data_IF_901329277976
#
_entry.id   IF_901329277976
#
_cell.length_a   1.000
_cell.length_b   1.000
_cell.length_c   1.000
_cell.angle_alpha   90.00
_cell.angle_beta   90.00
_cell.angle_gamma   90.00
#
_symmetry.space_group_name_H-M   'P 1'
#
loop_
_entity.id
_entity.type
_entity.pdbx_description
1 polymer ?
#
# COMPACT_ATOMS: atom_id res chain seq x y z
N UNK A 1 12.90 1.47 7.44
CA UNK A 1 12.35 1.64 6.71
C UNK A 1 12.61 0.63 5.42
N UNK A 2 11.45 0.45 5.06
CA UNK A 2 11.59 -0.83 3.72
C UNK A 2 11.23 -0.61 2.52
N UNK A 3 11.63 -1.24 1.03
CA UNK A 3 10.85 -1.03 -0.14
C UNK A 3 10.87 -2.05 -0.79
N UNK A 4 9.64 -2.62 -1.52
CA UNK A 4 9.36 -4.09 -1.97
C UNK A 4 8.48 -3.93 -3.06
N UNK A 5 9.12 -4.13 -4.57
CA UNK A 5 8.42 -4.65 -5.06
C UNK A 5 7.80 -5.58 -4.92
N UNK A 6 6.31 -5.93 -4.53
CA UNK A 6 5.36 -6.97 -4.22
C UNK A 6 4.64 -7.76 -5.66
N UNK A 7 4.62 -7.49 -6.73
CA UNK A 7 4.33 -8.40 -7.75
C UNK A 7 2.73 -8.44 -7.54
N UNK A 8 1.96 -7.69 -7.27
CA UNK A 8 0.30 -7.19 -6.78
C UNK A 8 -0.23 -7.78 -6.13
N UNK A 9 -1.42 -8.28 -5.72
CA UNK A 9 -1.87 -9.06 -4.99
C UNK A 9 -2.04 -8.40 -3.37
N UNK A 10 -1.96 -7.01 -3.25
CA UNK A 10 -1.80 -6.66 -2.23
C UNK A 10 -2.65 -6.47 -0.60
N UNK A 11 -4.21 -6.78 -1.65
CA UNK A 11 -4.92 -7.34 0.06
C UNK A 11 -5.09 -8.56 0.39
N UNK A 12 -4.42 -9.48 -0.61
CA UNK A 12 -4.16 -10.81 -0.10
C UNK A 12 -3.10 -11.29 0.43
N UNK A 13 -2.24 -10.40 0.22
CA UNK A 13 -0.46 -10.62 1.04
C UNK A 13 -1.17 -9.94 2.34
N UNK A 14 -1.59 -9.02 2.69
CA UNK A 14 -2.10 -8.40 3.76
C UNK A 14 -3.25 -8.81 4.70
N UNK A 15 -3.33 -9.95 4.25
CA UNK A 15 -4.36 -10.88 4.88
C UNK A 15 -3.50 -12.39 5.37
N UNK A 16 -1.92 -12.57 5.06
CA UNK A 16 -1.06 -13.22 5.43
C UNK A 16 -0.63 -13.03 6.52
N UNK A 17 -0.36 -13.51 7.88
CA UNK A 17 -0.07 -13.23 8.95
C UNK A 17 1.70 -12.66 9.13
N UNK A 18 2.28 -13.89 8.25
CA UNK A 18 3.75 -13.76 8.11
C UNK A 18 4.01 -13.07 6.78
N UNK A 19 3.03 -12.55 6.44
CA UNK A 19 3.10 -10.30 5.45
C UNK A 19 3.33 -9.74 6.47
N UNK A 20 2.53 -9.76 7.69
CA UNK A 20 2.34 -8.62 8.71
C UNK A 20 3.60 -8.63 9.06
N UNK A 21 3.74 -9.80 9.69
CA UNK A 21 5.04 -9.50 10.73
C UNK A 21 6.40 -9.50 10.06
N UNK A 22 6.40 -9.54 8.72
CA UNK A 22 7.40 -8.50 7.75
C UNK A 22 7.44 -6.81 8.16
N UNK A 23 5.80 -6.83 7.64
CA UNK A 23 5.90 -5.26 7.80
C UNK A 23 6.19 -4.91 9.06
N UNK A 24 5.81 -5.44 10.24
CA UNK A 24 5.77 -4.97 11.42
C UNK A 24 7.05 -4.28 12.00
N UNK A 25 8.34 -5.03 11.47
CA UNK A 25 9.53 -4.86 11.56
C UNK A 25 10.23 -3.51 11.28
N UNK A 26 9.49 -2.71 10.67
CA UNK A 26 9.75 -1.12 10.16
C UNK A 26 8.94 -0.29 10.36
N UNK A 27 9.17 1.09 10.52
CA UNK A 27 7.98 2.14 10.92
C UNK A 27 7.40 2.75 9.43
N UNK A 28 8.08 2.20 8.74
CA UNK A 28 7.90 2.90 7.35
C UNK A 28 7.71 1.64 6.25
N UNK A 29 7.02 1.31 5.92
CA UNK A 29 6.86 0.21 4.56
C UNK A 29 6.71 0.78 2.98
N UNK A 30 7.49 0.51 1.89
CA UNK A 30 7.28 1.33 0.82
C UNK A 30 6.70 -0.06 -0.40
N UNK A 31 5.62 0.26 -1.10
CA UNK A 31 5.54 -1.05 -1.82
C UNK A 31 5.43 -0.53 -3.40
N UNK A 32 5.53 -1.17 -4.20
CA UNK A 32 5.27 -1.06 -5.60
C UNK A 32 4.51 -2.21 -6.20
N UNK A 33 4.06 -2.14 -7.79
CA UNK A 33 3.00 -2.93 -8.09
C UNK A 33 2.15 -3.46 -7.51
N UNK A 34 1.14 -2.62 -6.66
CA UNK A 34 0.41 -2.86 -6.07
C UNK A 34 -0.56 -3.80 -6.56
N UNK A 35 -1.25 -3.45 -7.36
CA UNK A 35 -2.36 -3.25 -8.39
C UNK A 35 -3.36 -3.54 -7.31
N UNK A 36 -3.42 -2.43 -7.00
CA UNK A 36 -4.58 -2.02 -6.46
C UNK A 36 -6.09 -1.03 -7.00
N UNK A 37 -7.06 -1.04 -7.01
CA UNK A 37 -8.23 -0.67 -7.39
C UNK A 37 -8.57 0.86 -6.62
N UNK A 38 -9.03 1.74 -6.92
CA UNK A 38 -9.31 3.40 -6.38
C UNK A 38 -9.93 2.33 -5.00
N UNK A 39 -9.50 3.18 -4.16
CA UNK A 39 -10.28 3.51 -2.71
C UNK A 39 -10.40 1.83 -2.11
N UNK A 40 -9.48 1.14 -2.43
CA UNK A 40 -9.22 -0.12 -2.50
C UNK A 40 -8.55 -0.49 -1.28
N UNK A 41 -7.46 0.52 -0.88
CA UNK A 41 -6.77 0.38 0.35
C UNK A 41 -7.64 0.51 1.49
N UNK A 42 -8.40 1.59 1.79
CA UNK A 42 -9.28 1.51 2.56
C UNK A 42 -9.85 0.37 3.40
N UNK A 43 -10.26 -0.63 2.56
CA UNK A 43 -10.70 -1.57 2.61
C UNK A 43 -9.57 -2.89 3.88
N UNK A 44 -8.48 -2.58 3.45
CA UNK A 44 -6.88 -3.35 3.82
C UNK A 44 -7.22 -3.27 5.57
N UNK A 45 -6.94 -4.31 5.94
CA UNK A 45 -6.79 -4.97 7.79
C UNK A 45 -5.15 -4.70 7.56
N UNK A 46 -4.69 -3.81 8.23
CA UNK A 46 -3.40 -3.25 8.58
C UNK A 46 -2.99 -3.76 9.71
N UNK A 47 -1.72 -4.45 10.05
CA UNK A 47 -1.49 -4.03 11.41
C UNK A 47 -1.69 -3.17 12.71
N UNK A 48 -1.89 -3.09 13.61
CA UNK A 48 -2.35 -2.66 14.79
C UNK A 48 -1.30 -1.29 15.10
N UNK A 49 -1.83 -0.08 14.64
CA UNK A 49 -0.99 0.71 14.81
C UNK A 49 -0.42 1.65 13.78
N UNK A 50 -0.43 1.01 12.56
CA UNK A 50 0.05 1.29 11.09
C UNK A 50 -1.33 2.39 10.43
N UNK A 51 -1.23 2.91 9.52
CA UNK A 51 -1.51 4.11 8.73
C UNK A 51 -1.58 3.26 7.21
N UNK A 52 -1.79 3.52 6.45
CA UNK A 52 -1.74 3.46 5.07
C UNK A 52 -1.91 4.71 3.70
N UNK A 53 -1.25 4.88 3.42
CA UNK A 53 -1.82 5.67 1.91
C UNK A 53 -1.31 5.08 0.88
N UNK A 54 -2.16 5.21 -0.17
CA UNK A 54 -2.05 4.77 -1.85
C UNK A 54 -2.18 5.07 -2.92
N UNK A 55 -1.46 5.18 -3.80
CA UNK A 55 -1.70 6.01 -5.44
C UNK A 55 -1.75 5.13 -6.41
N UNK A 56 -2.92 4.34 -7.09
CA UNK A 56 -3.14 3.68 -8.11
C UNK A 56 -3.10 4.24 -9.36
N UNK A 57 -3.16 3.49 -10.10
CA UNK A 57 -2.44 3.88 -11.92
C UNK A 57 -4.13 4.39 -12.20
N UNK A 58 -4.15 5.64 -12.62
CA UNK A 58 -5.22 6.44 -12.79
C UNK A 58 -5.71 5.32 -14.16
N UNK A 59 -6.55 4.67 -14.39
CA UNK A 59 -7.23 3.48 -15.06
C UNK A 59 -8.21 4.45 -16.56
N UNK A 60 -6.97 4.24 -17.74
CA UNK A 60 -7.99 4.95 -18.56
C UNK A 60 -8.94 3.88 -18.70
N UNK A 61 -10.46 4.32 -19.19
CA UNK A 61 -11.71 3.59 -19.32
C UNK A 61 -11.60 1.75 -19.40
N UNK A 62 -12.83 1.48 -18.98
CA UNK A 62 -13.02 0.18 -18.95
C UNK A 62 -11.74 -1.09 -19.04
N UNK A 63 -12.28 -2.25 -17.71
CA UNK A 63 -12.00 -3.66 -17.55
C UNK A 63 -10.65 -3.82 -17.81
N UNK A 64 -9.97 -3.06 -18.22
CA UNK A 64 -8.21 -3.55 -17.69
C UNK A 64 -7.75 -4.00 -16.81
N UNK A 65 -7.08 -5.06 -16.79
CA UNK A 65 -6.26 -5.44 -15.54
C UNK A 65 -5.25 -4.47 -14.47
N UNK A 66 -5.83 -4.26 -13.26
CA UNK A 66 -5.19 -3.38 -12.35
C UNK A 66 -3.69 -4.15 -12.75
N UNK A 67 -2.79 -3.08 -12.91
CA UNK A 67 -1.23 -2.60 -12.36
C UNK A 67 -0.57 -1.58 -12.38
N UNK A 68 0.66 -1.99 -11.82
CA UNK A 68 1.14 -0.55 -11.14
C UNK A 68 0.97 -0.65 -9.56
N UNK A 69 0.76 0.82 -9.32
CA UNK A 69 0.00 1.52 -8.11
C UNK A 69 1.46 1.54 -7.26
N UNK A 70 1.40 2.22 -6.31
CA UNK A 70 1.81 2.22 -4.81
C UNK A 70 1.72 2.41 -3.46
N UNK A 71 1.84 1.66 -2.39
CA UNK A 71 1.27 2.26 -1.19
C UNK A 71 2.66 2.65 -0.17
N UNK A 72 2.54 3.32 0.94
CA UNK A 72 3.52 3.52 1.77
C UNK A 72 2.44 3.10 3.18
N UNK A 73 2.58 2.28 4.02
CA UNK A 73 2.36 1.69 4.78
C UNK A 73 2.90 1.80 6.45
N UNK A 74 2.46 2.61 7.20
CA UNK A 74 3.54 3.50 8.01
C UNK A 74 2.96 3.35 9.43
N UNK A 75 3.90 3.79 10.32
CA UNK A 75 3.30 3.40 12.09
C UNK A 75 2.53 4.99 11.90
N UNK A 76 1.14 4.48 12.86
CA UNK A 76 0.34 5.83 12.94
C UNK A 76 0.82 6.83 14.13
N UNK A 77 1.70 6.64 14.69
CA UNK A 77 2.45 7.87 15.44
C UNK A 77 3.56 8.75 14.40
N UNK A 78 3.63 8.33 13.51
CA UNK A 78 4.40 8.99 12.32
C UNK A 78 3.93 10.43 12.21
N UNK A 79 4.30 11.64 11.96
CA UNK A 79 3.81 12.67 11.66
C UNK A 79 4.37 12.34 9.55
N UNK A 80 3.34 12.03 8.98
CA UNK A 80 3.05 12.68 7.60
C UNK A 80 2.40 13.49 6.94
N UNK A 81 3.21 14.26 5.77
CA UNK A 81 2.84 15.15 5.52
C UNK A 81 3.01 14.58 3.94
N UNK A 82 1.41 14.24 2.87
CA UNK A 82 0.90 13.59 2.00
C UNK A 82 1.22 15.16 0.74
N UNK A 83 1.93 15.11 -0.16
CA UNK A 83 2.26 16.37 -1.65
C UNK A 83 1.70 15.88 -2.43
N UNK A 84 0.58 16.07 -2.98
CA UNK A 84 -0.55 15.88 -4.50
C UNK A 84 0.09 16.42 -5.36
N UNK A 85 1.02 17.69 -5.02
CA UNK A 85 2.13 18.85 -6.21
C UNK A 85 2.46 17.76 -6.70
N UNK A 86 3.51 17.08 -5.84
CA UNK A 86 4.97 16.42 -6.71
C UNK A 86 4.78 14.90 -7.21
N UNK A 87 3.38 14.67 -7.41
CA UNK A 87 3.00 13.53 -7.64
C UNK A 87 2.67 13.21 -9.05
#
# INVERSE_FOLDING_TARGET
>A
INSWNINGAFPLKMSCPQFRRKIEKFDINLFQETHLRPDQHDTIQLPVGYSILARTRRGRSSFEKSWGGVAAVFKSSLKIRHREDLS
#
